data_IF_171548963418
#
_entry.id   IF_171548963418
#
_cell.length_a   1.000
_cell.length_b   1.000
_cell.length_c   1.000
_cell.angle_alpha   90.00
_cell.angle_beta   90.00
_cell.angle_gamma   90.00
#
_symmetry.space_group_name_H-M   'P 1'
#
loop_
_entity.id
_entity.type
_entity.pdbx_description
1 polymer ?
#
# COMPACT_ATOMS: atom_id res chain seq x y z
N UNK A 1 -5.03 -1.66 24.39
CA UNK A 1 -3.99 -2.87 23.37
C UNK A 1 -3.18 -2.73 24.29
N UNK A 2 -2.05 -3.65 24.07
CA UNK A 2 -0.25 -3.88 24.64
C UNK A 2 0.34 -3.14 23.62
N UNK A 3 1.38 -2.99 24.13
CA UNK A 3 2.34 -2.04 23.02
C UNK A 3 3.22 -3.53 22.26
N UNK A 4 3.75 -4.53 22.71
CA UNK A 4 3.52 -5.59 21.64
C UNK A 4 3.01 -6.29 20.83
N UNK A 5 1.64 -5.61 20.94
CA UNK A 5 0.48 -6.27 20.40
C UNK A 5 0.14 -4.81 19.27
N UNK A 6 0.92 -4.00 19.39
CA UNK A 6 0.65 -2.52 18.80
C UNK A 6 1.84 -2.86 17.88
N UNK A 7 3.22 -2.83 17.74
CA UNK A 7 4.12 -3.16 17.40
C UNK A 7 4.13 -4.40 16.56
N UNK A 8 3.35 -5.42 17.35
CA UNK A 8 2.98 -6.86 16.17
C UNK A 8 1.91 -5.54 14.64
N UNK A 9 1.35 -5.32 15.16
CA UNK A 9 0.29 -4.88 14.10
C UNK A 9 0.52 -3.83 13.61
N UNK A 10 1.70 -2.98 13.94
CA UNK A 10 2.77 -1.73 12.97
C UNK A 10 3.38 -2.44 11.93
N UNK A 11 4.62 -3.41 12.39
CA UNK A 11 4.98 -4.11 11.90
C UNK A 11 4.62 -5.11 10.47
N UNK A 12 2.93 -5.60 10.76
CA UNK A 12 2.03 -6.26 9.87
C UNK A 12 2.02 -5.25 8.52
N UNK A 13 0.95 -4.37 9.24
CA UNK A 13 0.82 -2.94 8.41
C UNK A 13 1.66 -2.24 7.12
N UNK A 14 3.36 -1.93 7.98
CA UNK A 14 4.79 -2.01 6.92
C UNK A 14 4.94 -3.29 6.20
N UNK A 15 4.56 -4.45 6.64
CA UNK A 15 5.09 -5.67 5.70
C UNK A 15 3.96 -5.57 4.55
N UNK A 16 2.87 -5.66 4.84
CA UNK A 16 1.68 -5.37 4.03
C UNK A 16 1.82 -4.19 2.87
N UNK A 17 2.03 -3.13 3.38
CA UNK A 17 2.24 -1.65 2.63
C UNK A 17 3.53 -1.74 1.87
N UNK A 18 4.43 -2.66 2.28
CA UNK A 18 5.85 -2.52 1.87
C UNK A 18 5.56 -3.28 0.08
N UNK A 19 4.87 -4.79 0.57
CA UNK A 19 4.55 -5.57 -0.63
C UNK A 19 3.94 -4.89 -1.88
N UNK A 20 2.55 -4.03 -1.72
CA UNK A 20 1.98 -3.28 -2.36
C UNK A 20 2.74 -2.51 -3.09
N UNK A 21 3.81 -1.38 -2.67
CA UNK A 21 4.78 -0.40 -2.97
C UNK A 21 5.46 -1.01 -3.80
N UNK A 22 5.93 -2.13 -3.50
CA UNK A 22 6.75 -3.14 -4.43
C UNK A 22 5.88 -3.15 -5.96
N UNK A 23 5.26 -3.87 -5.81
CA UNK A 23 3.82 -3.99 -6.80
C UNK A 23 3.71 -2.68 -7.41
N UNK A 24 3.67 -2.10 -7.13
CA UNK A 24 3.31 -0.49 -7.65
C UNK A 24 4.54 0.33 -8.39
N UNK A 25 5.38 -0.12 -7.60
CA UNK A 25 7.02 0.56 -8.29
C UNK A 25 7.24 -0.91 -9.70
N UNK A 26 7.18 -1.96 -9.47
CA UNK A 26 6.92 -2.66 -10.87
C UNK A 26 6.19 -2.34 -12.17
N UNK A 27 4.87 -2.10 -11.82
CA UNK A 27 4.08 -1.24 -12.44
C UNK A 27 4.02 -0.13 -13.42
N UNK A 28 5.08 0.61 -11.97
CA UNK A 28 5.98 2.13 -12.76
C UNK A 28 7.02 1.89 -13.65
N UNK A 29 7.54 0.94 -13.60
CA UNK A 29 9.04 0.36 -14.32
C UNK A 29 8.70 -0.03 -15.53
N UNK A 30 7.01 -0.94 -15.59
CA UNK A 30 6.73 -1.57 -16.99
C UNK A 30 6.36 -0.20 -17.58
N UNK A 31 5.34 0.71 -17.14
CA UNK A 31 5.10 2.12 -17.54
C UNK A 31 5.52 3.07 -18.36
N UNK A 32 6.84 2.70 -17.94
CA UNK A 32 8.06 3.68 -17.97
C UNK A 32 8.67 3.29 -19.11
N UNK A 33 8.57 2.10 -19.39
CA UNK A 33 9.44 0.72 -20.97
C UNK A 33 8.89 0.94 -21.44
N UNK A 34 8.93 1.73 -22.98
CA UNK A 34 7.97 1.00 -24.07
C UNK A 34 8.46 -0.31 -24.70
N UNK A 35 9.67 -0.78 -24.50
CA UNK A 35 10.07 -2.65 -25.13
C UNK A 35 9.79 -2.99 -23.85
N UNK A 36 9.34 -2.91 -22.60
CA UNK A 36 8.36 -4.27 -21.56
C UNK A 36 7.22 -4.17 -22.44
N UNK A 37 6.62 -6.09 -22.47
CA UNK A 37 5.97 -6.29 -22.86
C UNK A 37 4.74 -5.48 -22.03
N UNK A 38 3.45 -5.51 -22.45
CA UNK A 38 1.90 -4.95 -21.70
C UNK A 38 2.06 -5.94 -20.37
N UNK A 39 2.52 -5.71 -19.46
CA UNK A 39 2.98 -6.94 -18.09
C UNK A 39 1.18 -6.97 -17.40
N UNK A 40 0.81 -7.96 -17.28
CA UNK A 40 -0.76 -8.04 -16.31
C UNK A 40 -0.76 -6.80 -15.10
N UNK A 41 -0.76 -5.98 -15.99
CA UNK A 41 -0.89 -4.42 -14.52
C UNK A 41 -2.03 -5.14 -13.85
N UNK A 42 -3.30 -5.21 -14.28
CA UNK A 42 -3.96 -5.84 -13.22
C UNK A 42 -4.36 -6.20 -12.80
N UNK A 43 -3.80 -7.34 -12.83
CA UNK A 43 -3.46 -8.92 -11.65
C UNK A 43 -2.43 -7.93 -10.51
N UNK A 44 -1.34 -7.64 -10.99
CA UNK A 44 -0.31 -6.15 -10.10
C UNK A 44 -1.38 -5.60 -8.83
N UNK A 45 -1.96 -4.83 -9.73
CA UNK A 45 -2.41 -3.86 -9.35
C UNK A 45 -4.13 -4.32 -8.21
N UNK A 46 -4.48 -5.06 -8.84
CA UNK A 46 -5.33 -6.17 -7.69
C UNK A 46 -5.28 -6.83 -6.57
N UNK A 47 -3.68 -7.44 -7.07
CA UNK A 47 -3.05 -8.03 -5.68
C UNK A 47 -2.30 -6.86 -4.83
N UNK A 48 -1.97 -5.67 -5.20
CA UNK A 48 -1.93 -4.57 -4.44
C UNK A 48 -2.81 -4.17 -3.91
N UNK A 49 -4.16 -3.87 -4.37
CA UNK A 49 -5.10 -3.57 -3.28
C UNK A 49 -5.69 -4.22 -2.63
N UNK A 50 -5.32 -5.86 -2.88
CA UNK A 50 -5.98 -6.69 -1.23
C UNK A 50 -4.76 -6.31 -0.60
N UNK A 51 -3.71 -6.22 -1.01
CA UNK A 51 -2.26 -5.61 0.66
C UNK A 51 -2.84 -4.50 1.18
N UNK A 52 -3.61 -3.67 0.66
CA UNK A 52 -3.98 -1.89 1.05
C UNK A 52 -5.15 -2.15 2.18
N UNK A 53 -5.99 -3.29 1.34
CA UNK A 53 -7.48 -3.65 2.11
C UNK A 53 -6.30 -4.34 3.42
N UNK A 54 -6.04 -4.99 3.25
CA UNK A 54 -5.56 -5.92 4.75
C UNK A 54 -4.95 -5.56 5.74
N UNK A 55 -3.83 -4.61 5.06
CA UNK A 55 -3.52 -3.47 5.75
C UNK A 55 -4.07 -2.46 6.59
N UNK A 56 -5.34 -1.96 6.15
CA UNK A 56 -6.60 -0.69 6.74
C UNK A 56 -7.45 -1.82 7.35
N UNK A 57 -7.44 -3.31 7.56
CA UNK A 57 -8.12 -3.79 8.40
C UNK A 57 -6.87 -4.34 9.43
N UNK A 58 -5.94 -4.31 9.45
CA UNK A 58 -4.63 -3.97 10.33
C UNK A 58 -4.70 -2.65 11.61
N UNK A 59 -4.81 -1.62 10.65
CA UNK A 59 -5.46 -0.74 11.06
C UNK A 59 -6.24 0.02 12.41
N UNK A 60 -7.69 -0.68 11.59
CA UNK A 60 -8.66 -0.50 11.55
C UNK A 60 -8.91 -0.73 13.22
N UNK A 61 -8.20 -2.34 14.21
CA UNK A 61 -8.38 -2.79 14.85
C UNK A 61 -7.53 -1.58 16.12
N UNK A 62 -6.51 -1.05 16.08
CA UNK A 62 -6.10 0.18 16.61
C UNK A 62 -6.66 1.45 16.65
N UNK A 63 -7.31 1.83 15.75
CA UNK A 63 -8.47 3.13 15.35
C UNK A 63 -9.41 2.74 16.44
N UNK A 64 -9.48 1.19 16.37
CA UNK A 64 -11.24 1.03 17.36
C UNK A 64 -11.31 1.17 19.05
N UNK A 65 -9.72 1.04 19.68
CA UNK A 65 -9.26 1.48 20.82
C UNK A 65 -8.36 2.81 20.74
N UNK A 66 -8.44 3.73 19.76
CA UNK A 66 -7.69 4.96 20.02
C UNK A 66 -7.50 6.04 21.19
N UNK A 67 -8.51 5.58 21.97
CA UNK A 67 -8.79 6.23 23.37
C UNK A 67 -7.86 5.28 24.39
N UNK A 68 -7.55 4.29 24.36
CA UNK A 68 -6.55 3.11 25.46
C UNK A 68 -5.27 3.19 24.14
N UNK A 69 -4.86 3.68 23.26
CA UNK A 69 -3.72 3.39 22.69
C UNK A 69 -2.71 4.47 23.29
N UNK A 70 -1.85 3.95 23.91
CA UNK A 70 -0.63 5.00 23.55
C UNK A 70 0.02 5.43 22.22
N UNK A 71 0.50 6.62 21.86
CA UNK A 71 1.51 6.98 21.12
C UNK A 71 2.66 6.04 20.81
N UNK A 72 2.52 5.82 19.18
CA UNK A 72 3.74 5.31 19.23
C UNK A 72 4.38 5.66 17.50
N UNK A 73 5.50 6.04 17.65
CA UNK A 73 6.28 6.25 16.72
C UNK A 73 6.36 4.81 15.60
N UNK A 74 6.28 3.81 15.83
CA UNK A 74 6.42 2.87 15.03
C UNK A 74 4.94 2.36 14.65
N UNK A 75 3.89 3.08 15.21
CA UNK A 75 2.45 2.96 14.68
C UNK A 75 2.38 4.41 13.76
N UNK A 76 2.79 5.35 13.99
CA UNK A 76 2.52 6.50 12.93
C UNK A 76 3.29 6.53 11.98
N UNK A 77 4.85 6.09 11.43
CA UNK A 77 5.35 5.27 10.33
C UNK A 77 4.54 4.16 9.42
N UNK A 78 3.81 3.31 10.00
CA UNK A 78 3.11 2.05 9.89
C UNK A 78 2.11 2.97 8.99
N UNK A 79 1.25 3.50 9.30
CA UNK A 79 0.37 4.54 8.73
C UNK A 79 0.24 4.91 7.85
N UNK A 80 1.96 6.29 8.06
CA UNK A 80 2.41 7.09 6.78
C UNK A 80 2.90 6.19 5.79
N UNK A 81 3.31 4.56 6.00
CA UNK A 81 3.60 3.93 5.10
C UNK A 81 2.34 3.56 3.96
N UNK A 82 1.23 3.12 4.31
CA UNK A 82 0.09 2.81 3.71
C UNK A 82 -0.17 4.10 3.22
N UNK A 83 -0.81 5.06 4.05
CA UNK A 83 -1.49 6.35 3.16
C UNK A 83 -0.72 6.52 2.37
N UNK A 84 0.96 6.82 2.23
CA UNK A 84 1.53 6.99 0.97
C UNK A 84 1.22 5.89 -0.01
N UNK A 85 1.32 4.48 0.32
CA UNK A 85 1.27 3.54 -0.91
C UNK A 85 -0.04 3.59 -2.05
N UNK A 86 -1.38 3.93 -0.90
CA UNK A 86 -2.42 4.25 -1.48
C UNK A 86 -2.33 5.11 -2.65
N UNK A 87 -2.20 6.56 -1.79
CA UNK A 87 -1.86 7.54 -2.55
C UNK A 87 -0.93 7.46 -4.02
N UNK A 88 -0.19 6.47 -4.00
CA UNK A 88 0.66 5.92 -4.94
C UNK A 88 -0.20 4.72 -5.97
N UNK A 89 -1.08 4.17 -5.42
CA UNK A 89 -1.43 3.53 -6.30
C UNK A 89 -3.05 3.90 -6.76
N UNK A 90 -3.55 4.84 -6.23
CA UNK A 90 -4.49 6.02 -6.83
C UNK A 90 -3.96 6.78 -8.21
N UNK A 91 -2.90 7.50 -8.26
CA UNK A 91 -1.94 7.74 -8.83
C UNK A 91 -1.48 6.92 -10.00
N UNK A 92 -1.20 5.72 -10.00
CA UNK A 92 -0.67 4.64 -11.33
C UNK A 92 -2.45 4.53 -11.53
N UNK A 93 -3.10 3.91 -11.23
CA UNK A 93 -4.50 3.73 -11.80
C UNK A 93 -5.41 4.68 -12.87
N UNK A 94 -4.49 6.08 -12.02
CA UNK A 94 -5.08 7.41 -13.29
C UNK A 94 -4.29 7.37 -14.61
N UNK A 95 -2.76 6.90 -14.17
CA UNK A 95 -1.66 6.73 -15.14
C UNK A 95 -1.97 6.22 -16.61
N UNK A 96 -2.29 4.80 -16.09
CA UNK A 96 -2.49 3.66 -17.29
C UNK A 96 -3.61 4.13 -18.46
N UNK A 97 -4.85 4.49 -18.13
CA UNK A 97 -5.69 4.92 -19.08
C UNK A 97 -4.87 6.55 -20.14
N UNK A 98 -3.87 7.54 -19.04
CA UNK A 98 -3.59 8.19 -19.85
C UNK A 98 -2.19 8.20 -21.02
N UNK A 99 -1.69 7.39 -20.65
CA UNK A 99 -0.20 6.87 -21.28
C UNK A 99 -0.75 5.72 -22.23
N UNK A 100 -1.79 4.80 -21.75
CA UNK A 100 -2.08 4.21 -23.49
C UNK A 100 -3.00 4.33 -24.20
N UNK A 101 -3.83 5.59 -23.84
CA UNK A 101 -4.14 6.62 -24.91
C UNK A 101 -3.91 7.33 -25.70
N UNK A 102 -2.14 7.69 -25.35
CA UNK A 102 -1.18 8.85 -26.60
C UNK A 102 -0.80 8.16 -27.14
N UNK A 103 -1.64 6.49 -27.66
CA UNK A 103 -1.12 5.91 -28.85
C UNK A 103 -2.30 5.70 -30.14
#
# INVERSE_FOLDING_TARGET
MTTERLNQISMQMLTLSGNAKKLLTEVLDDLANPDTPSGDHQAKLNQTHQYLVDAHKQQNLVTAEINHVTYSVLFAHAQDTLMNTETIEFIIKKFIPILQNQN
#
